data_IF_626718762381
#
_entry.id   IF_626718762381
#
_cell.length_a   1.000
_cell.length_b   1.000
_cell.length_c   1.000
_cell.angle_alpha   90.00
_cell.angle_beta   90.00
_cell.angle_gamma   90.00
#
_symmetry.space_group_name_H-M   'P 1'
#
loop_
_entity.id
_entity.type
_entity.pdbx_description
1 polymer ?
#
# COMPACT_ATOMS: atom_id res chain seq x y z
N UNK A 1 -6.28 2.80 5.25
CA UNK A 1 -6.22 2.11 6.45
C UNK A 1 -6.01 0.75 6.27
N UNK A 2 -5.76 0.22 7.51
CA UNK A 2 -5.92 -1.32 7.93
C UNK A 2 -7.56 -1.84 7.83
N UNK A 3 -7.32 -2.80 6.96
CA UNK A 3 -8.38 -4.10 6.51
C UNK A 3 -8.04 -5.11 6.66
N UNK A 4 -8.30 -6.13 7.54
CA UNK A 4 -7.99 -7.45 7.54
C UNK A 4 -6.38 -7.35 7.85
N UNK A 5 -5.44 -6.76 8.55
CA UNK A 5 -4.56 -6.81 8.85
C UNK A 5 -3.85 -6.58 7.38
N UNK A 6 -4.21 -5.63 6.59
CA UNK A 6 -3.54 -5.64 5.00
C UNK A 6 -3.49 -3.53 4.84
N UNK A 7 -2.69 -3.14 4.79
CA UNK A 7 -2.49 -1.59 4.72
C UNK A 7 -3.42 -1.30 2.85
N UNK A 8 -4.52 -0.79 2.89
CA UNK A 8 -5.44 -0.60 1.99
C UNK A 8 -5.80 1.17 1.49
N UNK A 9 -5.83 1.21 0.11
CA UNK A 9 -6.45 2.57 -0.13
C UNK A 9 -7.84 2.51 -0.15
N UNK A 10 -8.44 3.62 0.19
CA UNK A 10 -10.19 3.75 0.75
C UNK A 10 -10.55 3.87 -1.01
N UNK A 11 -10.88 3.28 -1.56
CA UNK A 11 -12.06 3.48 -2.79
C UNK A 11 -13.43 3.79 -2.51
N UNK A 12 -14.34 3.38 -1.41
CA UNK A 12 -15.80 3.83 -1.49
C UNK A 12 -15.98 4.08 0.42
N UNK A 13 -16.87 5.10 0.58
CA UNK A 13 -17.23 5.26 1.79
C UNK A 13 -18.85 4.83 1.67
N UNK A 14 -19.67 4.75 2.70
CA UNK A 14 -21.45 4.80 2.73
C UNK A 14 -21.66 4.60 4.33
N UNK A 15 -22.42 5.59 4.76
CA UNK A 15 -22.65 5.25 6.29
C UNK A 15 -24.52 5.05 6.01
N UNK A 16 -24.96 4.61 6.74
CA UNK A 16 -26.26 4.00 7.61
C UNK A 16 -26.47 4.36 8.83
N UNK A 17 -27.98 4.53 9.14
CA UNK A 17 -28.61 4.68 10.45
C UNK A 17 -29.65 3.66 10.82
N UNK A 18 -29.47 2.72 11.62
CA UNK A 18 -30.39 1.74 11.49
C UNK A 18 -31.85 2.46 12.51
N UNK A 19 -32.54 2.82 12.33
CA UNK A 19 -33.77 3.47 12.70
C UNK A 19 -33.87 4.77 13.36
N UNK A 20 -34.43 5.10 14.16
CA UNK A 20 -34.70 6.51 14.66
C UNK A 20 -33.32 6.87 15.81
N UNK A 21 -32.90 6.16 16.62
CA UNK A 21 -31.91 5.95 17.63
C UNK A 21 -30.82 5.04 17.59
N UNK A 22 -30.60 4.20 16.54
CA UNK A 22 -29.70 3.42 16.20
C UNK A 22 -28.59 4.48 15.89
N UNK A 23 -27.17 4.30 16.15
CA UNK A 23 -26.19 4.69 15.91
C UNK A 23 -25.96 4.51 14.30
N UNK A 24 -25.02 5.45 14.04
CA UNK A 24 -24.66 5.60 12.23
C UNK A 24 -23.31 4.07 12.39
N UNK A 25 -23.51 3.41 10.86
CA UNK A 25 -22.44 2.57 10.66
C UNK A 25 -22.07 2.82 9.46
N UNK A 26 -20.24 3.13 9.04
CA UNK A 26 -19.75 2.91 8.37
C UNK A 26 -19.15 1.96 7.38
N UNK A 27 -19.85 1.67 6.61
CA UNK A 27 -18.84 0.55 5.54
C UNK A 27 -18.20 1.19 4.31
N UNK A 28 -16.57 0.43 4.60
CA UNK A 28 -15.87 1.31 3.77
C UNK A 28 -15.09 0.35 3.02
N UNK A 29 -15.12 0.80 1.89
CA UNK A 29 -14.58 -0.16 0.18
C UNK A 29 -13.06 0.00 0.11
N UNK A 30 -12.23 -0.65 -0.05
CA UNK A 30 -10.69 -0.72 -0.19
C UNK A 30 -9.82 -1.97 -0.77
N UNK A 31 -8.99 -1.56 -1.17
CA UNK A 31 -7.71 -2.16 -2.20
C UNK A 31 -6.66 -2.27 -1.57
N UNK A 32 -6.30 -3.46 -1.23
CA UNK A 32 -4.62 -3.40 -0.28
C UNK A 32 -3.86 -2.98 -1.42
N UNK A 33 -3.07 -2.03 -0.94
CA UNK A 33 -2.12 -1.36 -1.89
C UNK A 33 -0.92 -2.09 -2.37
N UNK A 34 -0.30 -2.75 -1.89
CA UNK A 34 0.54 -3.89 -2.53
C UNK A 34 -0.19 -5.42 -2.96
N UNK A 35 -1.18 -6.07 -2.72
CA UNK A 35 -1.59 -7.37 -3.54
C UNK A 35 -2.64 -7.11 -4.29
N UNK A 36 -3.41 -5.60 -4.45
CA UNK A 36 -4.25 -5.38 -5.16
C UNK A 36 -5.80 -5.84 -4.67
N UNK A 37 -6.21 -6.75 -4.03
CA UNK A 37 -7.24 -7.13 -3.50
C UNK A 37 -8.33 -6.27 -2.76
N UNK A 38 -9.35 -6.63 -3.35
CA UNK A 38 -10.34 -5.79 -2.64
C UNK A 38 -11.06 -6.14 -1.32
N UNK A 39 -11.04 -5.09 -0.60
CA UNK A 39 -11.48 -5.54 1.00
C UNK A 39 -12.62 -4.48 1.12
N UNK A 40 -13.59 -5.22 2.07
CA UNK A 40 -14.54 -4.11 3.19
C UNK A 40 -14.43 -4.26 4.53
N UNK A 41 -15.10 -3.42 5.45
CA UNK A 41 -15.14 -3.38 6.60
C UNK A 41 -16.41 -2.74 7.00
N UNK A 42 -16.58 -3.21 7.86
CA UNK A 42 -18.31 -2.02 8.71
C UNK A 42 -18.15 -2.26 10.26
N UNK A 43 -18.00 -0.89 10.70
CA UNK A 43 -17.92 -0.40 11.78
C UNK A 43 -18.64 0.67 12.35
N UNK A 44 -19.47 0.51 13.42
CA UNK A 44 -19.92 2.03 14.09
C UNK A 44 -18.91 3.49 13.78
N UNK A 45 -19.19 4.33 13.34
CA UNK A 45 -18.83 5.96 12.76
C UNK A 45 -17.67 6.63 14.03
N UNK A 46 -18.02 5.64 14.99
CA UNK A 46 -17.01 6.42 16.23
C UNK A 46 -15.80 5.26 16.60
N UNK A 47 -15.88 4.12 16.52
CA UNK A 47 -15.10 3.64 16.05
C UNK A 47 -13.47 3.90 15.66
N UNK A 48 -12.83 3.82 16.81
CA UNK A 48 -11.16 4.08 16.09
C UNK A 48 -10.86 2.79 15.47
N UNK A 49 -9.74 3.02 14.19
CA UNK A 49 -9.26 2.16 13.03
C UNK A 49 -7.88 2.65 13.04
N UNK A 50 -7.03 1.50 12.37
CA UNK A 50 -5.38 1.61 12.67
C UNK A 50 -5.50 2.38 10.87
N UNK A 51 -4.73 3.47 11.24
CA UNK A 51 -3.83 3.96 9.45
C UNK A 51 -2.71 3.97 9.55
N UNK A 52 -2.08 2.95 8.16
CA UNK A 52 -0.72 3.07 7.99
C UNK A 52 0.00 3.62 7.64
N UNK A 53 1.31 4.09 8.11
CA UNK A 53 1.96 5.13 7.58
C UNK A 53 2.62 4.40 6.19
N UNK A 54 2.56 4.82 5.00
CA UNK A 54 2.99 4.28 3.58
C UNK A 54 3.84 5.01 3.27
N UNK A 55 5.24 4.78 2.88
CA UNK A 55 6.58 6.20 2.44
C UNK A 55 6.61 6.00 1.44
N UNK A 56 6.54 6.27 0.82
CA UNK A 56 6.91 7.30 -0.56
C UNK A 56 8.10 7.68 -0.84
N UNK A 57 9.19 6.86 -1.39
CA UNK A 57 10.78 6.67 -1.67
C UNK A 57 11.13 6.88 -2.89
N UNK A 58 12.41 7.03 -3.24
CA UNK A 58 13.04 7.18 -4.56
C UNK A 58 14.93 5.99 -4.36
N UNK A 59 14.70 5.21 -5.38
CA UNK A 59 15.79 4.29 -5.39
C UNK A 59 16.49 4.46 -6.49
N UNK A 60 17.68 4.33 -6.60
CA UNK A 60 18.70 3.82 -7.98
C UNK A 60 18.30 2.21 -8.09
N UNK A 61 18.11 1.99 -9.38
CA UNK A 61 17.98 0.57 -9.65
C UNK A 61 19.98 0.48 -9.97
N UNK A 62 20.56 -0.48 -8.79
CA UNK A 62 22.07 -1.26 -9.05
C UNK A 62 22.06 -2.34 -9.88
N UNK A 63 21.36 -2.74 -10.30
CA UNK A 63 21.43 -4.64 -10.83
C UNK A 63 20.30 -5.25 -11.03
N UNK A 64 20.09 -6.06 -12.47
CA UNK A 64 18.69 -6.69 -12.64
C UNK A 64 19.58 -7.94 -12.67
N UNK A 65 18.54 -9.42 -12.24
CA UNK A 65 18.59 -10.56 -12.24
C UNK A 65 17.36 -11.49 -12.16
N UNK A 66 17.38 -11.81 -13.78
CA UNK A 66 15.91 -12.40 -13.52
C UNK A 66 14.47 -11.13 -13.64
N UNK A 67 14.01 -11.97 -12.46
CA UNK A 67 12.95 -11.24 -11.97
C UNK A 67 12.42 -10.43 -11.14
N UNK A 68 13.86 -10.31 -10.61
CA UNK A 68 14.26 -9.25 -9.14
C UNK A 68 15.26 -8.11 -9.50
N UNK A 69 15.44 -7.25 -8.87
CA UNK A 69 16.06 -5.58 -9.00
C UNK A 69 16.55 -5.43 -7.16
N UNK A 70 17.71 -5.29 -7.71
CA UNK A 70 18.28 -4.40 -6.16
C UNK A 70 18.17 -3.06 -6.70
N UNK A 71 18.31 -2.29 -5.58
CA UNK A 71 17.44 -1.03 -5.48
C UNK A 71 18.53 -0.60 -4.50
N UNK A 72 18.92 0.98 -4.60
CA UNK A 72 19.28 1.45 -4.09
C UNK A 72 18.60 2.45 -3.26
N UNK A 73 17.91 2.58 -1.97
CA UNK A 73 17.80 4.02 -1.78
C UNK A 73 18.11 5.29 -2.19
N UNK A 74 17.79 6.10 -2.18
CA UNK A 74 18.63 7.96 -2.28
C UNK A 74 18.64 8.62 -1.23
N UNK A 75 18.28 8.08 0.32
CA UNK A 75 18.18 8.61 1.35
C UNK A 75 19.28 7.47 2.15
N UNK A 76 18.91 6.40 2.62
CA UNK A 76 19.27 5.69 3.51
C UNK A 76 20.81 4.84 2.48
N UNK A 77 20.81 4.95 1.71
CA UNK A 77 21.83 4.01 0.80
C UNK A 77 21.49 2.32 1.26
N UNK A 78 20.86 2.19 1.45
CA UNK A 78 19.98 0.74 1.96
C UNK A 78 20.10 0.15 0.87
N UNK A 79 20.57 -1.13 0.52
CA UNK A 79 20.33 -2.24 -0.80
C UNK A 79 19.35 -2.63 -0.73
N UNK A 80 18.06 -2.81 -1.26
CA UNK A 80 16.93 -3.32 -1.24
C UNK A 80 16.81 -4.72 -2.76
N UNK A 81 16.29 -5.99 -2.18
CA UNK A 81 15.90 -6.70 -3.48
C UNK A 81 14.23 -6.34 -3.71
N UNK A 82 13.69 -6.10 -4.82
CA UNK A 82 12.56 -6.14 -5.02
C UNK A 82 12.53 -6.77 -6.43
N UNK A 83 10.73 -7.36 -6.32
CA UNK A 83 10.48 -7.78 -7.64
C UNK A 83 10.21 -6.94 -8.18
N UNK A 84 10.61 -7.19 -10.01
CA UNK A 84 10.39 -6.35 -10.88
C UNK A 84 8.79 -6.38 -11.25
N UNK A 85 7.92 -5.27 -11.06
CA UNK A 85 6.62 -5.40 -11.84
C UNK A 85 6.20 -6.05 -12.96
N UNK A 86 5.27 -6.36 -13.83
CA UNK A 86 5.11 -6.73 -14.69
C UNK A 86 4.65 -5.59 -15.67
N UNK A 87 5.37 -5.40 -17.19
CA UNK A 87 5.43 -4.25 -17.82
C UNK A 87 6.67 -3.38 -17.52
N UNK A 88 7.62 -3.31 -16.44
CA UNK A 88 8.50 -2.53 -16.38
C UNK A 88 9.82 -3.58 -16.73
N UNK A 89 10.92 -2.50 -17.07
CA UNK A 89 12.03 -2.79 -18.18
C UNK A 89 12.94 -2.44 -17.53
N UNK A 90 13.39 -2.61 -15.81
CA UNK A 90 14.37 -1.41 -15.47
C UNK A 90 15.78 -1.54 -15.71
N UNK A 91 16.88 -0.59 -15.84
CA UNK A 91 18.02 -0.98 -16.44
C UNK A 91 19.20 -0.15 -15.02
N UNK A 92 19.81 -0.86 -14.59
CA UNK A 92 21.19 -0.10 -13.98
C UNK A 92 21.05 1.33 -14.34
N UNK A 93 21.10 2.38 -13.36
CA UNK A 93 20.87 3.72 -13.19
C UNK A 93 20.01 4.14 -13.16
N UNK A 94 18.79 3.12 -13.96
CA UNK A 94 17.48 4.36 -13.74
C UNK A 94 17.31 4.67 -12.16
N UNK A 95 16.41 5.60 -11.94
CA UNK A 95 15.80 5.93 -10.67
C UNK A 95 14.19 5.54 -10.84
N UNK A 96 13.71 4.85 -9.75
CA UNK A 96 11.93 4.61 -9.65
C UNK A 96 11.55 5.06 -8.15
N UNK A 97 10.12 5.24 -7.93
CA UNK A 97 9.64 5.52 -6.52
C UNK A 97 8.91 4.17 -6.55
N UNK A 98 9.28 4.25 -5.07
CA UNK A 98 8.51 3.14 -4.73
C UNK A 98 7.76 3.53 -3.37
N UNK A 99 7.00 2.38 -2.61
CA UNK A 99 5.88 2.62 -1.69
C UNK A 99 6.89 1.44 -0.47
N UNK A 100 6.74 1.87 0.40
CA UNK A 100 7.30 1.28 1.38
C UNK A 100 6.28 1.10 2.91
N UNK A 101 6.20 -0.05 3.14
CA UNK A 101 5.54 -0.39 4.74
C UNK A 101 5.80 -1.63 5.06
N UNK A 102 6.75 -1.83 6.22
CA UNK A 102 6.93 -2.61 6.90
C UNK A 102 8.08 -3.50 5.56
N UNK A 103 7.75 -4.85 5.72
CA UNK A 103 8.64 -5.61 5.00
C UNK A 103 8.07 -5.41 3.37
N UNK A 104 6.90 -5.31 3.05
CA UNK A 104 6.83 -4.80 1.84
C UNK A 104 6.69 -3.68 0.88
N UNK A 105 7.23 -3.94 -0.53
CA UNK A 105 7.47 -2.40 -1.47
C UNK A 105 6.68 -2.90 -2.74
N UNK A 106 6.29 -1.62 -3.42
CA UNK A 106 5.98 -1.54 -4.43
C UNK A 106 6.29 -0.40 -5.27
N UNK A 107 6.77 -0.41 -6.33
CA UNK A 107 7.08 0.30 -7.70
C UNK A 107 5.82 1.13 -7.73
N UNK A 108 5.86 2.41 -8.32
CA UNK A 108 4.40 2.94 -8.78
C UNK A 108 5.10 3.60 -9.45
#
# INVERSE_FOLDING_TARGET
MMIDEVPCEINAYSTSKPGKHGSAKARVEGQGVFDGQKRNFTQPVDAKVWVPIINRKQGQVVSVSGADMQVMDLETYDTITMRIPEGLDPSPDDEIEYLEYESQRKVV
#
